data_IF_466358689186
#
_entry.id   IF_466358689186
#
_cell.length_a   1.000
_cell.length_b   1.000
_cell.length_c   1.000
_cell.angle_alpha   90.00
_cell.angle_beta   90.00
_cell.angle_gamma   90.00
#
_symmetry.space_group_name_H-M   'P 1'
#
loop_
_entity.id
_entity.type
_entity.pdbx_description
1 polymer ?
#
# COMPACT_ATOMS: atom_id res chain seq x y z
N UNK A 1 -4.45 3.19 -11.52
CA UNK A 1 -3.69 1.98 -11.49
C UNK A 1 -2.64 2.44 -10.81
N UNK A 2 -1.33 1.81 -10.66
CA UNK A 2 -0.23 2.08 -9.84
C UNK A 2 0.71 0.98 -9.95
N UNK A 3 1.87 1.38 -9.21
CA UNK A 3 2.99 0.29 -9.33
C UNK A 3 3.67 0.90 -7.98
N UNK A 4 3.78 -0.33 -6.80
CA UNK A 4 4.71 0.20 -5.93
C UNK A 4 6.04 -0.74 -5.33
N UNK A 5 6.68 -0.19 -5.00
CA UNK A 5 7.75 -0.74 -4.55
C UNK A 5 8.02 -1.09 -3.29
N UNK A 6 8.70 -1.73 -2.43
CA UNK A 6 8.69 -2.12 -1.03
C UNK A 6 10.01 -2.78 -0.95
N UNK A 7 10.75 -2.53 0.13
CA UNK A 7 12.11 -3.13 0.82
C UNK A 7 11.86 -3.70 2.40
N UNK A 8 12.06 -4.95 2.81
CA UNK A 8 12.08 -5.59 3.62
C UNK A 8 13.01 -6.39 4.21
N UNK A 9 13.12 -6.44 5.37
CA UNK A 9 14.60 -7.35 6.00
C UNK A 9 14.20 -8.18 7.10
N UNK A 10 14.34 -9.16 6.59
CA UNK A 10 13.64 -10.40 8.09
C UNK A 10 15.09 -10.69 8.98
N UNK A 11 14.84 -10.76 10.12
CA UNK A 11 15.92 -10.89 11.09
C UNK A 11 15.16 -12.13 12.24
N UNK A 12 15.99 -12.64 13.04
CA UNK A 12 16.26 -13.56 14.02
C UNK A 12 16.73 -13.39 14.99
N UNK A 13 15.93 -12.81 15.97
CA UNK A 13 16.62 -11.87 17.34
C UNK A 13 17.59 -10.71 16.96
N UNK A 14 18.53 -10.57 17.05
CA UNK A 14 19.54 -9.27 16.72
C UNK A 14 20.47 -9.69 15.33
N UNK A 15 20.04 -11.01 14.77
CA UNK A 15 21.02 -11.34 13.12
C UNK A 15 20.15 -10.96 12.42
N UNK A 16 20.24 -10.48 11.29
CA UNK A 16 19.83 -9.87 10.03
C UNK A 16 20.19 -11.50 9.70
N UNK A 17 18.73 -11.51 8.50
CA UNK A 17 18.75 -13.23 7.43
C UNK A 17 18.64 -12.83 6.13
N UNK A 18 18.04 -11.72 5.88
CA UNK A 18 18.12 -11.31 4.36
C UNK A 18 17.51 -10.01 4.43
N UNK A 19 17.81 -9.22 2.85
CA UNK A 19 17.59 -7.99 2.70
C UNK A 19 16.56 -8.48 1.23
N UNK A 20 14.67 -7.75 1.31
CA UNK A 20 14.27 -8.04 0.13
C UNK A 20 13.80 -6.79 -0.61
N UNK A 21 14.15 -6.77 -1.55
CA UNK A 21 13.03 -5.72 -1.81
C UNK A 21 12.43 -5.91 -3.65
N UNK A 22 10.95 -5.84 -3.45
CA UNK A 22 10.26 -6.27 -4.43
C UNK A 22 9.32 -4.88 -4.94
N UNK A 23 8.72 -5.30 -6.27
CA UNK A 23 7.61 -4.04 -6.85
C UNK A 23 6.39 -5.14 -7.13
N UNK A 24 5.56 -4.14 -7.30
CA UNK A 24 4.37 -4.98 -7.86
C UNK A 24 3.31 -3.53 -8.53
N UNK A 25 2.47 -3.91 -9.30
CA UNK A 25 1.59 -3.19 -10.34
C UNK A 25 0.29 -3.52 -10.06
N UNK A 26 -0.45 -2.97 -9.69
CA UNK A 26 -1.81 -2.93 -9.34
C UNK A 26 -3.01 -2.04 -9.97
N UNK A 27 -4.27 -2.41 -10.70
CA UNK A 27 -5.09 -2.26 -10.62
C UNK A 27 -6.47 -1.79 -9.89
N UNK A 28 -6.80 -0.68 -9.87
CA UNK A 28 -8.09 -0.16 -8.92
C UNK A 28 -8.96 0.84 -8.69
N UNK A 29 -10.01 0.84 -8.80
CA UNK A 29 -11.15 1.14 -8.72
C UNK A 29 -11.26 2.23 -7.19
N UNK A 30 -11.48 3.64 -7.13
CA UNK A 30 -12.02 4.25 -6.25
C UNK A 30 -13.38 5.21 -5.79
N UNK A 31 -13.70 5.39 -4.38
CA UNK A 31 -14.58 6.52 -4.83
C UNK A 31 -14.47 7.65 -4.14
N UNK A 32 -14.61 8.78 -4.59
CA UNK A 32 -14.21 10.30 -3.78
C UNK A 32 -14.82 11.12 -3.53
N UNK A 33 -15.40 11.52 -2.26
CA UNK A 33 -15.63 12.97 -1.82
C UNK A 33 -15.18 14.04 -1.67
N UNK A 34 -15.53 15.38 -2.32
CA UNK A 34 -14.62 16.60 -2.34
C UNK A 34 -15.35 17.86 -2.09
N UNK A 35 -14.91 18.86 -1.37
CA UNK A 35 -15.48 19.89 -1.61
C UNK A 35 -14.42 21.02 -1.86
N UNK A 36 -15.02 22.05 -2.57
CA UNK A 36 -14.00 23.25 -3.00
C UNK A 36 -15.04 24.35 -2.59
N UNK A 37 -13.87 24.86 -1.97
CA UNK A 37 -14.14 26.60 -1.09
C UNK A 37 -13.36 27.28 -2.06
N UNK A 38 -14.21 28.28 -2.09
CA UNK A 38 -13.66 29.77 -2.95
C UNK A 38 -12.95 29.61 -4.45
N UNK A 39 -14.04 27.84 -5.20
CA UNK A 39 -13.05 28.08 -6.39
C UNK A 39 -11.82 27.69 -6.33
N UNK A 40 -11.32 27.39 -5.54
CA UNK A 40 -9.61 27.42 -4.99
C UNK A 40 -9.23 26.43 -4.45
N UNK A 41 -9.40 26.56 -2.96
CA UNK A 41 -9.08 25.39 -2.20
C UNK A 41 -9.75 23.89 -2.44
N UNK A 42 -9.57 22.72 -2.31
CA UNK A 42 -9.92 21.72 -2.65
C UNK A 42 -9.62 20.89 -1.12
N UNK A 43 -11.35 20.01 -0.04
CA UNK A 43 -10.35 19.65 0.69
C UNK A 43 -11.35 17.89 0.11
N UNK A 44 -10.88 16.61 0.56
CA UNK A 44 -11.36 15.42 0.07
C UNK A 44 -11.11 14.24 0.47
N UNK A 45 -11.86 13.52 0.20
CA UNK A 45 -11.27 11.88 0.57
C UNK A 45 -11.58 11.24 -0.52
N UNK A 46 -10.36 10.12 -0.27
CA UNK A 46 -10.53 8.57 -1.71
C UNK A 46 -10.48 7.24 -1.19
N UNK A 47 -11.53 6.93 -1.17
CA UNK A 47 -11.75 5.59 -0.84
C UNK A 47 -11.36 4.30 -1.63
N UNK A 48 -10.62 3.46 -1.56
CA UNK A 48 -10.24 2.29 -2.70
C UNK A 48 -11.45 1.39 -1.69
N UNK A 49 -12.44 0.68 -2.51
CA UNK A 49 -13.51 -0.53 -1.52
C UNK A 49 -13.04 -1.63 -1.83
N UNK A 50 -11.82 -2.21 -2.48
CA UNK A 50 -11.48 -3.44 -2.67
C UNK A 50 -9.86 -3.91 -2.51
N UNK A 51 -9.81 -4.89 -1.91
CA UNK A 51 -8.31 -5.33 -2.11
C UNK A 51 -7.56 -5.32 -2.79
N UNK A 52 -6.68 -4.91 -2.77
CA UNK A 52 -5.01 -5.14 -3.94
C UNK A 52 -4.25 -6.11 -3.59
N UNK A 53 -4.60 -7.18 -4.08
CA UNK A 53 -3.84 -8.66 -3.61
C UNK A 53 -2.62 -8.37 -4.54
N UNK A 54 -1.46 -9.11 -4.09
CA UNK A 54 -0.38 -9.46 -4.27
C UNK A 54 -0.57 -10.89 -4.91
N UNK A 55 0.17 -11.12 -6.14
CA UNK A 55 0.38 -12.61 -6.45
C UNK A 55 1.19 -12.84 -5.47
N UNK A 56 0.50 -14.70 -5.36
CA UNK A 56 0.93 -15.03 -4.59
C UNK A 56 2.82 -16.10 -4.78
N UNK A 57 3.40 -16.12 -3.52
CA UNK A 57 4.91 -16.32 -4.10
C UNK A 57 5.20 -17.51 -3.46
N UNK A 58 5.50 -18.40 -4.06
CA UNK A 58 6.32 -19.97 -3.01
C UNK A 58 7.77 -20.27 -3.23
N UNK A 59 8.13 -20.18 -2.12
CA UNK A 59 9.63 -20.35 -2.45
C UNK A 59 9.83 -21.57 -1.32
N UNK A 60 10.45 -22.70 -2.14
CA UNK A 60 10.81 -24.22 -1.88
C UNK A 60 12.70 -23.71 -1.05
N UNK A 61 12.17 -24.14 -0.02
CA UNK A 61 14.27 -24.15 0.85
C UNK A 61 13.48 -25.30 1.55
N UNK A 62 15.24 -25.68 2.30
CA UNK A 62 15.55 -26.07 3.47
C UNK A 62 15.79 -26.12 4.83
N UNK A 63 14.67 -26.62 5.55
CA UNK A 63 14.82 -25.36 6.78
C UNK A 63 14.90 -26.48 8.23
N UNK A 64 14.75 -25.83 9.43
CA UNK A 64 15.15 -26.64 10.52
C UNK A 64 13.95 -25.84 11.00
N UNK A 65 12.72 -26.88 11.49
CA UNK A 65 12.27 -26.29 12.36
C UNK A 65 12.68 -25.66 13.80
N UNK A 66 12.27 -25.12 14.68
CA UNK A 66 13.02 -24.61 15.72
C UNK A 66 13.26 -25.77 17.20
N UNK A 67 12.58 -26.57 17.37
CA UNK A 67 12.88 -27.93 17.76
C UNK A 67 13.49 -29.43 16.81
N UNK A 68 13.90 -28.79 15.33
CA UNK A 68 14.55 -30.37 14.36
C UNK A 68 15.75 -30.13 14.57
N UNK A 69 16.32 -31.14 14.47
CA UNK A 69 17.94 -31.58 14.96
C UNK A 69 17.99 -31.69 12.90
N UNK A 70 17.24 -32.13 12.03
CA UNK A 70 17.47 -32.26 10.77
C UNK A 70 16.58 -31.27 9.81
N UNK A 71 17.63 -30.67 8.93
CA UNK A 71 16.30 -29.57 8.22
C UNK A 71 15.96 -30.72 6.95
N UNK A 72 14.39 -30.04 6.72
CA UNK A 72 13.26 -30.80 6.02
C UNK A 72 13.04 -29.55 4.75
N UNK A 73 12.73 -30.35 3.87
CA UNK A 73 12.10 -29.17 2.56
C UNK A 73 10.84 -28.93 3.32
N UNK A 74 10.45 -27.61 3.41
CA UNK A 74 9.53 -26.82 3.44
C UNK A 74 9.36 -26.00 2.38
N UNK A 75 7.99 -25.12 1.94
CA UNK A 75 7.80 -24.56 0.36
C UNK A 75 6.67 -23.48 1.94
N UNK A 76 7.33 -22.27 1.65
CA UNK A 76 6.59 -21.28 2.22
C UNK A 76 5.95 -20.46 0.82
N UNK A 77 4.56 -20.25 1.56
CA UNK A 77 3.98 -19.08 0.45
C UNK A 77 3.53 -18.02 1.02
N UNK A 78 3.40 -16.99 0.59
CA UNK A 78 3.30 -15.64 0.77
C UNK A 78 2.25 -15.13 0.11
N UNK A 79 1.40 -14.38 0.45
CA UNK A 79 0.21 -13.08 -0.19
C UNK A 79 0.01 -11.94 0.63
N UNK A 80 0.29 -10.41 -0.30
CA UNK A 80 -0.13 -9.86 1.03
C UNK A 80 -1.00 -9.40 -0.08
N UNK A 81 -2.43 -8.59 1.42
CA UNK A 81 -3.53 -7.64 0.37
C UNK A 81 -3.42 -6.46 0.97
N UNK A 82 -3.64 -5.80 0.13
CA UNK A 82 -3.84 -4.16 0.75
C UNK A 82 -5.12 -3.81 0.95
N UNK A 83 -5.69 -3.65 1.65
CA UNK A 83 -7.42 -3.67 1.93
C UNK A 83 -7.60 -2.03 2.72
N UNK A 84 -8.88 -1.28 2.42
CA UNK A 84 -9.11 -0.37 3.24
C UNK A 84 -8.26 1.16 2.68
N UNK A 85 -7.80 1.45 1.35
CA UNK A 85 -6.92 2.27 1.32
C UNK A 85 -7.26 3.39 1.43
N UNK A 86 -7.53 4.12 2.00
CA UNK A 86 -7.70 5.57 2.39
C UNK A 86 -7.11 6.91 2.44
N UNK A 87 -7.23 8.04 1.42
CA UNK A 87 -6.85 9.12 1.42
C UNK A 87 -7.51 10.01 1.83
N UNK A 88 -7.18 11.42 3.25
CA UNK A 88 -7.58 12.42 2.97
C UNK A 88 -6.76 13.18 2.63
N UNK A 89 -7.30 14.68 1.80
CA UNK A 89 -6.55 15.24 1.14
C UNK A 89 -6.91 16.97 1.27
N UNK A 90 -5.92 17.74 1.25
CA UNK A 90 -6.19 19.34 1.13
C UNK A 90 -5.50 19.89 -0.74
N UNK A 91 -5.81 20.54 -1.34
CA UNK A 91 -5.40 21.01 -2.38
C UNK A 91 -5.39 22.42 -3.08
N UNK A 92 -4.99 22.68 -3.84
CA UNK A 92 -5.10 24.18 -4.62
C UNK A 92 -5.39 23.93 -5.94
N UNK A 93 -6.55 24.80 -6.68
CA UNK A 93 -6.65 24.77 -7.97
C UNK A 93 -5.22 26.29 -8.61
N UNK A 94 -4.77 25.41 -9.07
CA UNK A 94 -2.86 26.26 -9.61
C UNK A 94 -3.40 27.86 -10.70
N UNK A 95 -4.54 26.42 -11.62
CA UNK A 95 -5.05 27.55 -12.85
C UNK A 95 -6.84 26.74 -12.98
N UNK A 96 -7.55 27.48 -13.74
CA UNK A 96 -8.66 26.77 -13.82
C UNK A 96 -8.98 25.29 -14.45
N UNK A 97 -8.05 24.42 -14.56
CA UNK A 97 -8.22 23.20 -14.78
C UNK A 97 -7.22 22.06 -13.67
N UNK A 98 -5.58 23.24 -13.79
CA UNK A 98 -4.83 22.63 -13.03
C UNK A 98 -4.93 22.83 -11.18
N UNK A 99 -4.70 21.42 -10.39
CA UNK A 99 -4.76 21.46 -9.65
C UNK A 99 -3.26 20.33 -8.80
N UNK A 100 -2.97 20.76 -7.59
CA UNK A 100 -2.06 20.14 -6.55
C UNK A 100 -2.94 19.51 -5.62
N UNK A 101 -2.53 18.64 -4.74
CA UNK A 101 -3.21 18.12 -3.77
C UNK A 101 -1.94 17.89 -2.55
N UNK A 102 -1.96 17.48 -1.74
CA UNK A 102 -0.95 16.60 -0.67
C UNK A 102 -2.28 16.12 0.57
N UNK A 103 -1.78 14.98 0.96
CA UNK A 103 -2.48 14.70 2.25
C UNK A 103 -1.55 13.07 2.95
N UNK A 104 -2.71 12.87 3.70
CA UNK A 104 -2.35 11.34 4.64
C UNK A 104 -3.15 10.49 3.86
N UNK A 105 -2.51 9.45 4.23
CA UNK A 105 -3.27 8.06 3.42
C UNK A 105 -3.31 6.92 4.45
N UNK A 106 -3.65 5.92 4.85
CA UNK A 106 -3.88 4.83 5.33
C UNK A 106 -4.34 3.41 4.61
N UNK A 107 -3.93 2.47 4.91
CA UNK A 107 -3.93 0.69 4.55
C UNK A 107 -3.17 0.18 5.20
N UNK A 108 -4.54 -0.92 5.20
CA UNK A 108 -4.60 -2.28 5.94
C UNK A 108 -3.51 -2.88 4.96
N UNK A 109 -2.55 -3.87 5.65
CA UNK A 109 -2.10 -4.72 4.78
C UNK A 109 -2.18 -6.35 5.79
N UNK A 110 -3.05 -7.15 4.78
CA UNK A 110 -2.78 -8.24 5.15
C UNK A 110 -1.95 -9.38 4.95
N UNK A 111 -1.67 -9.74 6.02
CA UNK A 111 -0.65 -11.19 5.66
C UNK A 111 -1.47 -12.27 5.62
N UNK A 112 -1.51 -12.77 4.22
CA UNK A 112 -1.72 -14.10 3.97
C UNK A 112 -0.58 -15.15 3.93
N UNK A 113 -0.21 -16.43 4.83
CA UNK A 113 1.15 -16.60 4.75
C UNK A 113 0.76 -18.36 5.39
N UNK A 114 1.87 -19.45 4.64
CA UNK A 114 2.16 -20.36 5.20
C UNK A 114 3.46 -20.62 5.08
N UNK A 115 3.96 -20.63 6.29
CA UNK A 115 5.43 -20.57 6.57
C UNK A 115 5.98 -21.76 7.20
N UNK A 116 6.39 -22.94 6.74
CA UNK A 116 7.18 -24.39 7.27
C UNK A 116 7.59 -24.12 8.41
N UNK A 117 8.43 -23.01 8.67
CA UNK A 117 9.57 -22.73 9.70
C UNK A 117 8.76 -22.43 10.75
N UNK A 118 7.38 -22.44 10.90
CA UNK A 118 6.72 -21.86 12.18
C UNK A 118 6.55 -20.43 12.44
N UNK A 119 7.11 -19.62 11.75
CA UNK A 119 7.23 -18.38 11.72
C UNK A 119 5.55 -17.65 11.14
N UNK A 120 5.25 -17.09 11.97
CA UNK A 120 3.67 -16.33 11.45
C UNK A 120 3.82 -14.91 11.97
N UNK A 121 3.63 -13.91 11.00
CA UNK A 121 3.03 -12.78 10.93
C UNK A 121 1.71 -12.30 11.03
N UNK A 122 1.65 -11.12 11.88
CA UNK A 122 -0.25 -10.05 12.27
C UNK A 122 -0.15 -9.51 10.51
N UNK A 123 -1.36 -9.03 10.92
CA UNK A 123 -1.69 -7.83 9.67
C UNK A 123 -1.24 -6.35 10.46
N UNK A 124 -1.25 -5.50 9.91
CA UNK A 124 -0.77 -4.26 10.61
C UNK A 124 -1.35 -3.08 9.34
N UNK A 125 -1.63 -2.33 10.29
CA UNK A 125 -1.92 -0.60 9.71
C UNK A 125 -0.72 -0.22 9.23
N UNK A 126 -0.58 0.69 7.59
CA UNK A 126 0.13 1.57 7.60
C UNK A 126 -0.08 2.41 7.40
N UNK A 127 0.41 4.35 7.99
CA UNK A 127 0.09 5.31 7.23
C UNK A 127 1.11 5.67 6.15
N UNK A 128 0.70 6.87 5.67
CA UNK A 128 1.73 7.28 4.57
C UNK A 128 1.13 8.63 4.73
N UNK A 129 1.72 9.09 3.93
CA UNK A 129 1.48 10.73 2.85
C UNK A 129 1.37 10.30 1.24
N UNK A 130 0.91 11.70 0.76
CA UNK A 130 0.25 11.93 -0.40
C UNK A 130 0.75 13.25 -1.33
N UNK A 131 1.32 13.22 -2.08
CA UNK A 131 1.28 14.04 -3.16
C UNK A 131 0.54 14.07 -4.93
N UNK A 132 -0.61 14.72 -5.07
CA UNK A 132 -0.59 14.58 -6.44
C UNK A 132 -0.87 16.07 -7.42
N UNK A 133 -0.47 15.90 -8.53
CA UNK A 133 -0.79 16.85 -9.73
C UNK A 133 -2.19 16.44 -10.44
N UNK A 134 -3.24 17.19 -10.83
CA UNK A 134 -4.34 16.70 -12.03
C UNK A 134 -4.57 17.44 -13.07
N UNK A 135 -4.93 17.35 -14.16
CA UNK A 135 -6.21 17.64 -14.59
C UNK A 135 -7.04 17.65 -14.57
N UNK A 136 -8.30 18.59 -14.34
CA UNK A 136 -10.00 18.20 -14.38
C UNK A 136 -10.61 19.27 -15.47
N UNK A 137 -11.35 18.64 -15.76
CA UNK A 137 -12.27 19.55 -16.72
C UNK A 137 -14.00 19.67 -16.35
N UNK A 138 -14.56 20.64 -16.30
CA UNK A 138 -16.15 20.16 -16.02
C UNK A 138 -16.56 21.01 -16.96
N UNK A 139 -17.80 20.24 -17.60
CA UNK A 139 -18.63 20.62 -18.16
C UNK A 139 -19.92 21.00 -17.63
N UNK A 140 -20.61 21.90 -19.06
CA UNK A 140 -21.43 22.82 -18.43
C UNK A 140 -22.54 21.76 -17.74
N UNK A 141 -23.00 20.50 -17.45
CA UNK A 141 -23.86 19.97 -17.19
C UNK A 141 -23.47 19.66 -15.91
N UNK A 142 -22.24 20.02 -15.40
CA UNK A 142 -21.66 19.70 -14.37
C UNK A 142 -21.49 18.61 -14.34
N UNK A 143 -20.98 17.55 -14.98
CA UNK A 143 -20.33 16.30 -15.43
C UNK A 143 -18.46 17.01 -15.46
N UNK A 144 -17.42 16.16 -14.90
CA UNK A 144 -16.02 16.85 -14.85
C UNK A 144 -15.27 15.23 -15.04
N UNK A 145 -14.44 15.47 -15.58
CA UNK A 145 -13.40 14.59 -16.14
C UNK A 145 -12.06 14.90 -15.56
N UNK A 146 -11.21 14.13 -14.69
CA UNK A 146 -9.91 14.43 -14.18
C UNK A 146 -8.55 13.36 -14.51
N UNK A 147 -7.46 13.99 -14.92
CA UNK A 147 -6.35 12.77 -14.82
C UNK A 147 -5.55 13.42 -13.84
N UNK A 148 -4.82 12.39 -13.01
CA UNK A 148 -4.22 12.69 -11.81
C UNK A 148 -3.29 11.79 -11.77
N UNK A 149 -1.75 11.85 -11.32
CA UNK A 149 -0.22 11.77 -11.21
C UNK A 149 -0.37 11.53 -9.76
N UNK A 150 -0.12 10.91 -9.14
CA UNK A 150 -0.25 10.68 -7.35
C UNK A 150 0.96 9.30 -7.06
N UNK A 151 2.17 10.30 -6.47
CA UNK A 151 3.13 9.62 -5.42
C UNK A 151 2.85 9.53 -4.12
N UNK A 152 2.90 8.26 -3.51
CA UNK A 152 2.72 7.72 -2.07
C UNK A 152 3.55 7.24 -1.17
N UNK A 153 3.92 7.70 -0.42
CA UNK A 153 5.31 7.61 0.41
C UNK A 153 4.92 6.82 1.96
N UNK A 154 4.41 5.56 2.43
CA UNK A 154 4.40 4.55 3.50
C UNK A 154 5.50 4.70 4.82
N UNK A 155 4.70 5.10 6.17
CA UNK A 155 5.53 4.41 7.05
C UNK A 155 6.09 3.26 7.31
N UNK A 156 7.42 3.24 7.85
CA UNK A 156 7.70 1.65 7.66
C UNK A 156 7.02 0.95 8.96
N UNK A 157 7.14 -0.51 8.74
CA UNK A 157 6.61 -1.64 10.45
C UNK A 157 7.14 -2.65 10.56
N UNK A 158 7.21 -2.90 11.81
CA UNK A 158 7.76 -4.01 12.15
C UNK A 158 6.89 -5.19 12.64
N UNK A 159 6.88 -6.70 12.15
CA UNK A 159 6.45 -7.21 12.41
C UNK A 159 7.22 -8.49 12.99
N UNK A 160 6.13 -8.46 14.45
CA UNK A 160 7.46 -9.88 14.87
C UNK A 160 6.47 -11.00 14.62
N UNK A 161 7.18 -12.03 14.78
CA UNK A 161 6.69 -13.52 14.87
C UNK A 161 5.65 -14.13 15.84
N UNK A 162 4.65 -14.60 15.44
CA UNK A 162 3.64 -14.57 16.75
C UNK A 162 3.37 -16.07 16.27
N UNK A 163 4.06 -17.01 15.52
CA UNK A 163 4.01 -18.73 15.66
C UNK A 163 5.69 -19.07 16.53
N UNK A 164 5.57 -20.43 16.24
CA UNK A 164 6.55 -21.02 17.34
C UNK A 164 7.74 -20.80 16.68
N UNK A 165 8.61 -19.87 15.89
CA UNK A 165 9.59 -19.18 15.72
C UNK A 165 9.87 -17.55 15.73
N UNK A 166 9.43 -17.37 17.47
CA UNK A 166 9.31 -16.41 17.89
C UNK A 166 10.41 -15.17 18.04
N UNK A 167 11.34 -15.77 17.97
CA UNK A 167 12.61 -14.67 17.83
C UNK A 167 12.63 -14.00 16.14
N UNK A 168 12.13 -14.39 15.12
CA UNK A 168 11.75 -13.99 13.43
C UNK A 168 10.99 -12.61 14.01
N UNK A 169 11.48 -11.52 13.17
CA UNK A 169 10.80 -10.27 12.33
C UNK A 169 11.27 -10.28 11.63
N UNK A 170 10.08 -9.67 10.72
CA UNK A 170 9.76 -8.27 9.42
C UNK A 170 9.99 -7.16 9.63
N UNK A 171 10.85 -6.62 8.89
CA UNK A 171 10.68 -4.85 9.22
C UNK A 171 10.57 -4.69 7.64
N UNK A 172 9.38 -4.06 7.55
CA UNK A 172 9.05 -3.03 6.44
C UNK A 172 10.10 -1.78 6.60
N UNK A 173 11.03 -1.31 5.48
CA UNK A 173 11.66 -0.37 5.67
C UNK A 173 11.14 0.78 5.01
N UNK A 174 10.46 0.71 3.45
CA UNK A 174 9.93 1.35 2.48
C UNK A 174 8.75 0.61 1.72
N UNK A 175 7.65 1.71 1.72
CA UNK A 175 7.23 0.89 0.69
C UNK A 175 6.84 2.52 -0.21
N UNK A 176 6.78 2.84 -1.14
CA UNK A 176 6.80 3.74 -1.97
C UNK A 176 5.93 3.58 -3.29
N UNK A 177 5.24 4.57 -3.53
CA UNK A 177 3.61 4.17 -4.59
C UNK A 177 3.71 5.14 -5.61
N UNK A 178 3.64 4.99 -6.91
CA UNK A 178 3.31 5.85 -7.96
C UNK A 178 2.07 5.51 -8.45
N UNK A 179 0.93 6.32 -8.84
CA UNK A 179 -0.19 6.17 -9.60
C UNK A 179 -0.19 6.99 -10.73
N UNK A 180 -1.28 6.55 -11.55
CA UNK A 180 -2.33 7.83 -12.84
C UNK A 180 -3.64 6.90 -12.13
N UNK A 181 -4.66 7.70 -12.45
CA UNK A 181 -5.73 8.11 -11.78
C UNK A 181 -6.35 8.71 -13.34
N UNK A 182 -7.52 7.83 -13.46
CA UNK A 182 -8.43 8.53 -14.48
C UNK A 182 -10.13 8.81 -13.77
N UNK A 183 -10.63 9.68 -13.37
CA UNK A 183 -12.02 9.87 -12.73
C UNK A 183 -12.88 10.55 -13.79
N UNK A 184 -14.20 9.98 -13.03
CA UNK A 184 -15.19 11.37 -14.26
C UNK A 184 -15.95 11.23 -12.20
N UNK A 185 -16.63 12.22 -12.52
CA UNK A 185 -17.70 13.04 -11.22
C UNK A 185 -19.24 14.05 -11.73
N UNK A 186 -19.70 14.50 -10.59
CA UNK A 186 -20.37 15.41 -10.70
C UNK A 186 -20.24 16.46 -9.72
N UNK A 187 -19.93 17.61 -10.24
CA UNK A 187 -20.26 18.66 -8.98
C UNK A 187 -21.42 19.00 -9.10
N UNK A 188 -21.85 20.02 -7.78
CA UNK A 188 -23.00 20.09 -7.11
C UNK A 188 -23.11 21.76 -6.78
#
# INVERSE_FOLDING_TARGET
>A
AGIFAASATESTGTTKKGNGSEHGEAGWGSVFLEATMNDRFIVGIDYVPAALETETTETAKSDKGVAAVTATAVTNTVQVDFDELTTLYVGVMVTENLYVKAGTTTVDVITNENLGTGAAYGNTELDGSMFAVGYHKVMDNGIFFRAEGTVMNFDGAKLNSTGTAADNSIELTDLDGVSGKVSIGKSF
#
